data_IF_167994660413
#
_entry.id   IF_167994660413
#
_cell.length_a   1.000
_cell.length_b   1.000
_cell.length_c   1.000
_cell.angle_alpha   90.00
_cell.angle_beta   90.00
_cell.angle_gamma   90.00
#
_symmetry.space_group_name_H-M   'P 1'
#
loop_
_entity.id
_entity.type
_entity.pdbx_description
1 polymer ?
#
# COMPACT_ATOMS: atom_id res chain seq x y z
N UNK A 1 35.67 -3.52 23.13
CA UNK A 1 34.67 -2.11 23.46
C UNK A 1 33.15 -2.72 23.86
N UNK A 2 33.04 -1.94 25.02
CA UNK A 2 31.83 -2.98 25.37
C UNK A 2 30.06 -2.86 24.92
N UNK A 3 29.90 -3.44 25.30
CA UNK A 3 28.20 -2.83 24.89
C UNK A 3 27.51 -1.55 25.29
N UNK A 4 28.23 -1.20 26.44
CA UNK A 4 27.87 0.17 27.10
C UNK A 4 28.05 1.38 26.27
N UNK A 5 29.25 1.32 25.67
CA UNK A 5 30.17 2.43 24.44
C UNK A 5 29.35 2.27 23.17
N UNK A 6 28.85 0.77 22.99
CA UNK A 6 27.92 1.03 21.45
C UNK A 6 27.06 1.00 21.77
N UNK A 7 26.11 1.44 22.55
CA UNK A 7 24.73 1.67 23.12
C UNK A 7 24.93 3.21 23.41
N UNK A 8 26.04 3.87 23.69
CA UNK A 8 26.05 5.69 24.01
C UNK A 8 26.17 6.04 22.73
N UNK A 9 27.20 5.47 22.23
CA UNK A 9 27.38 5.81 20.39
C UNK A 9 26.20 5.63 19.18
N UNK A 10 25.38 4.56 19.53
CA UNK A 10 24.19 4.59 18.74
C UNK A 10 23.01 5.70 19.36
N UNK A 11 23.11 6.19 20.69
CA UNK A 11 22.04 7.07 21.00
C UNK A 11 22.62 8.42 20.80
N UNK A 12 23.53 8.35 20.54
CA UNK A 12 24.53 9.81 20.02
C UNK A 12 24.17 9.87 18.42
N UNK A 13 24.34 9.04 17.80
CA UNK A 13 23.88 9.05 16.49
C UNK A 13 22.48 8.76 16.00
N UNK A 14 21.44 8.52 16.96
CA UNK A 14 20.21 8.56 16.66
C UNK A 14 19.46 10.08 16.88
N UNK A 15 20.11 10.60 18.26
CA UNK A 15 19.71 12.16 18.52
C UNK A 15 20.14 12.81 17.34
N UNK A 16 21.31 12.90 16.78
CA UNK A 16 22.02 13.57 15.59
C UNK A 16 21.05 13.52 14.62
N UNK A 17 20.81 12.33 14.22
CA UNK A 17 20.00 11.57 13.34
C UNK A 17 18.34 12.74 13.22
N UNK A 18 18.14 12.67 14.28
CA UNK A 18 16.66 13.21 14.62
C UNK A 18 17.09 14.79 14.45
N UNK A 19 18.03 15.55 14.96
CA UNK A 19 18.00 17.17 15.07
C UNK A 19 18.06 17.22 13.57
N UNK A 20 18.92 16.67 12.59
CA UNK A 20 18.93 17.04 11.37
C UNK A 20 18.01 16.72 10.36
N UNK A 21 16.97 15.97 10.47
CA UNK A 21 15.84 15.40 9.87
C UNK A 21 14.17 16.18 10.07
N UNK A 22 14.81 17.27 8.87
CA UNK A 22 13.61 18.35 9.34
C UNK A 22 12.88 18.12 7.71
N UNK A 23 12.11 17.41 7.48
CA UNK A 23 11.23 17.48 5.65
C UNK A 23 10.47 18.45 6.02
N UNK A 24 10.16 19.47 4.79
CA UNK A 24 9.07 20.29 4.44
C UNK A 24 7.88 20.05 3.44
N UNK A 25 8.00 18.34 3.32
CA UNK A 25 7.02 17.61 2.38
C UNK A 25 6.31 17.14 2.65
N UNK A 26 4.83 16.65 2.67
CA UNK A 26 3.84 15.45 2.88
C UNK A 26 4.59 14.30 3.56
N UNK A 27 4.28 13.40 4.49
CA UNK A 27 4.80 12.22 5.38
C UNK A 27 3.68 11.23 4.75
N UNK A 28 3.97 10.31 4.08
CA UNK A 28 3.18 9.08 4.22
C UNK A 28 4.12 8.21 5.53
N UNK A 29 3.14 7.58 6.72
CA UNK A 29 3.44 7.18 7.23
C UNK A 29 3.41 5.29 7.50
N UNK A 30 4.59 4.73 7.31
CA UNK A 30 4.09 3.34 7.28
C UNK A 30 3.91 2.56 8.58
N UNK A 31 3.85 1.39 8.73
CA UNK A 31 4.19 0.61 9.48
C UNK A 31 4.06 -0.91 9.60
N UNK A 32 4.84 -1.90 9.93
CA UNK A 32 4.87 -3.42 9.21
C UNK A 32 5.00 -4.05 10.27
N UNK A 33 4.71 -4.96 11.24
CA UNK A 33 4.98 -6.15 12.35
C UNK A 33 5.52 -7.13 11.63
N UNK A 34 6.52 -7.42 12.48
CA UNK A 34 7.90 -8.89 12.39
C UNK A 34 8.27 -9.11 13.42
N UNK A 35 8.42 -10.60 13.31
CA UNK A 35 9.34 -11.06 14.33
C UNK A 35 10.20 -11.11 14.23
N UNK A 36 11.39 -10.63 15.13
CA UNK A 36 12.76 -10.39 14.98
C UNK A 36 13.22 -11.05 16.00
N UNK A 37 14.75 -11.84 15.72
CA UNK A 37 15.11 -12.49 17.27
C UNK A 37 16.41 -11.47 17.76
N UNK A 38 15.66 -11.12 19.27
CA UNK A 38 15.96 -10.76 20.30
C UNK A 38 16.95 -10.77 21.17
N UNK A 39 17.53 -10.79 22.54
CA UNK A 39 18.47 -10.69 23.11
C UNK A 39 18.19 -12.50 23.49
N UNK A 40 19.40 -12.95 23.99
CA UNK A 40 19.17 -14.10 24.04
C UNK A 40 18.61 -15.10 23.19
N UNK A 41 18.71 -15.20 22.32
CA UNK A 41 17.84 -16.32 20.93
C UNK A 41 16.22 -16.48 21.15
N UNK A 42 15.97 -15.63 21.95
CA UNK A 42 13.92 -15.75 21.91
C UNK A 42 13.71 -14.57 20.76
N UNK A 43 13.11 -14.67 20.23
CA UNK A 43 11.79 -13.78 19.15
C UNK A 43 11.40 -12.87 20.23
N UNK A 44 11.25 -11.81 19.28
CA UNK A 44 10.50 -10.15 19.63
C UNK A 44 9.63 -10.05 18.61
N UNK A 45 8.09 -10.11 18.71
CA UNK A 45 7.59 -8.85 18.14
C UNK A 45 7.98 -7.34 18.22
N UNK A 46 8.47 -6.98 16.79
CA UNK A 46 8.86 -5.63 16.50
C UNK A 46 7.76 -5.19 15.55
N UNK A 47 7.70 -3.23 15.32
CA UNK A 47 7.05 -2.60 14.63
C UNK A 47 7.78 -1.95 14.35
N UNK A 48 8.36 -2.12 12.57
CA UNK A 48 9.17 -1.27 11.73
C UNK A 48 8.02 0.31 11.18
N UNK A 49 8.56 1.51 11.93
CA UNK A 49 7.77 2.56 11.59
C UNK A 49 8.94 3.68 10.51
N UNK A 50 8.12 3.60 9.46
CA UNK A 50 8.66 4.62 8.59
C UNK A 50 8.14 5.02 7.77
N UNK A 51 8.73 6.71 7.61
CA UNK A 51 7.90 7.92 6.60
C UNK A 51 8.58 7.70 5.35
N UNK A 52 7.84 7.93 4.23
CA UNK A 52 8.36 8.49 3.06
C UNK A 52 8.21 9.78 2.49
N UNK A 53 8.71 10.30 1.75
CA UNK A 53 8.22 11.68 1.10
C UNK A 53 9.58 12.06 0.09
N UNK A 54 9.17 12.77 -1.07
CA UNK A 54 9.90 12.93 -2.14
C UNK A 54 10.38 11.61 -2.44
N UNK A 55 10.20 10.76 -2.59
CA UNK A 55 10.73 9.42 -3.27
C UNK A 55 12.38 8.75 -1.86
N UNK A 56 12.30 9.54 -1.11
CA UNK A 56 12.93 9.13 0.22
C UNK A 56 12.26 7.96 1.14
N UNK A 57 12.79 7.43 1.93
CA UNK A 57 12.11 6.63 3.10
C UNK A 57 13.10 6.75 4.34
N UNK A 58 12.60 6.95 5.38
CA UNK A 58 13.30 7.06 6.91
C UNK A 58 12.39 6.33 7.77
N UNK A 59 13.49 5.87 8.36
CA UNK A 59 13.21 4.83 9.81
C UNK A 59 13.37 5.77 10.72
N UNK A 60 11.74 5.93 11.86
CA UNK A 60 11.77 6.30 12.33
C UNK A 60 12.09 5.58 13.73
N UNK A 61 11.73 4.28 13.63
CA UNK A 61 11.45 3.35 14.84
C UNK A 61 11.69 2.25 14.60
N UNK A 62 12.48 1.05 15.54
CA UNK A 62 11.61 -0.50 15.75
C UNK A 62 11.60 -0.52 16.70
N UNK A 63 10.52 0.07 17.60
CA UNK A 63 10.36 -0.62 18.71
C UNK A 63 9.49 -1.93 19.55
N UNK A 64 9.93 -2.55 20.49
CA UNK A 64 9.20 -4.06 20.48
C UNK A 64 7.97 -3.41 21.07
N UNK A 65 7.13 -4.58 20.66
CA UNK A 65 5.69 -4.59 21.02
C UNK A 65 5.69 -5.50 21.69
N UNK A 66 4.78 -5.91 22.83
CA UNK A 66 4.29 -6.89 23.49
C UNK A 66 2.89 -7.27 22.87
N UNK A 67 1.97 -6.76 22.39
CA UNK A 67 0.61 -6.97 22.03
C UNK A 67 0.79 -6.42 20.34
N UNK A 68 0.24 -7.24 19.77
CA UNK A 68 -0.29 -7.02 18.09
C UNK A 68 -1.52 -6.58 18.20
N UNK A 69 -2.09 -5.44 18.83
CA UNK A 69 -3.40 -4.84 18.86
C UNK A 69 -3.30 -3.31 18.46
N UNK A 70 -4.26 -3.15 17.38
CA UNK A 70 -4.35 -1.99 16.84
C UNK A 70 -3.85 -0.72 17.57
N UNK A 71 -4.11 -1.23 19.29
CA UNK A 71 -3.53 0.41 19.83
C UNK A 71 -2.26 0.03 20.15
N UNK A 72 -1.96 -0.58 20.45
CA UNK A 72 -0.26 -1.05 20.40
C UNK A 72 0.62 -0.36 19.23
N UNK A 73 -0.42 -0.67 17.83
CA UNK A 73 0.52 0.00 16.64
C UNK A 73 0.54 1.58 16.81
N UNK A 74 -0.99 2.18 16.95
CA UNK A 74 -0.98 3.32 17.16
C UNK A 74 0.04 4.13 17.76
N UNK A 75 0.01 3.68 19.17
CA UNK A 75 0.50 4.51 19.88
C UNK A 75 2.03 3.95 19.79
N UNK A 76 2.92 3.06 19.01
CA UNK A 76 4.11 2.92 18.69
C UNK A 76 4.05 3.98 17.88
N UNK A 77 3.66 4.09 16.50
CA UNK A 77 3.11 5.21 15.75
C UNK A 77 3.43 6.52 15.79
N UNK A 78 2.18 6.98 16.87
CA UNK A 78 2.42 8.04 16.93
C UNK A 78 2.97 8.60 18.48
N UNK A 79 4.24 7.67 18.92
CA UNK A 79 5.62 7.89 19.90
C UNK A 79 6.43 8.33 18.57
N UNK A 80 6.46 7.20 17.99
CA UNK A 80 7.63 7.54 17.17
C UNK A 80 7.49 9.02 16.36
N UNK A 81 5.86 9.12 15.73
CA UNK A 81 6.14 10.60 14.74
C UNK A 81 6.11 11.80 15.72
N UNK A 82 6.36 12.03 17.33
CA UNK A 82 5.81 12.91 17.91
C UNK A 82 7.83 13.15 18.29
N UNK A 83 8.25 11.91 19.04
CA UNK A 83 9.73 11.82 19.12
C UNK A 83 10.62 12.52 18.10
N UNK A 84 9.83 12.80 16.33
CA UNK A 84 10.54 13.16 15.72
C UNK A 84 10.07 14.51 15.06
N UNK A 85 9.25 14.69 15.98
CA UNK A 85 8.41 16.35 15.81
C UNK A 85 8.33 16.31 13.90
N UNK A 86 7.42 15.38 13.36
CA UNK A 86 6.98 15.24 12.32
C UNK A 86 5.31 14.86 12.10
N UNK A 87 4.46 14.68 13.71
CA UNK A 87 3.11 14.57 13.47
C UNK A 87 2.56 15.76 12.33
N UNK A 88 2.60 16.88 12.06
CA UNK A 88 1.96 18.10 11.19
C UNK A 88 2.08 17.90 10.13
N UNK A 89 2.98 16.92 9.29
CA UNK A 89 3.49 16.69 8.20
C UNK A 89 2.95 15.39 7.75
N UNK A 90 2.29 14.71 8.45
CA UNK A 90 1.69 12.94 8.43
C UNK A 90 0.48 13.30 7.27
N UNK A 91 0.53 13.21 6.05
CA UNK A 91 -0.73 12.95 5.81
C UNK A 91 -1.47 12.13 4.64
N UNK A 92 -0.61 10.54 5.61
CA UNK A 92 -1.50 9.25 4.71
C UNK A 92 -0.86 8.41 5.42
N UNK A 93 -1.40 7.29 5.42
CA UNK A 93 -0.66 6.15 6.44
C UNK A 93 -0.91 4.88 5.21
N UNK A 94 0.39 4.07 6.16
CA UNK A 94 0.77 3.16 4.79
C UNK A 94 0.89 2.06 5.46
N UNK A 95 -0.32 0.39 5.49
CA UNK A 95 -0.66 -0.29 6.40
C UNK A 95 -0.94 -1.63 5.44
N UNK A 96 -0.93 -3.04 6.31
CA UNK A 96 -1.41 -4.07 6.14
C UNK A 96 -2.69 -4.36 6.17
N UNK A 97 -3.58 -5.41 5.68
CA UNK A 97 -4.52 -4.98 5.81
C UNK A 97 -5.46 -6.09 6.83
N UNK A 98 -4.69 -5.95 8.09
CA UNK A 98 -5.17 -6.87 9.21
C UNK A 98 -5.91 -6.03 9.62
N UNK A 99 -7.16 -6.91 10.78
CA UNK A 99 -8.26 -5.83 11.37
C UNK A 99 -7.64 -5.36 12.63
N UNK A 100 -6.19 -5.92 13.30
CA UNK A 100 -5.82 -4.71 14.03
C UNK A 100 -5.23 -3.63 13.47
N UNK A 101 -5.08 -3.31 12.16
CA UNK A 101 -5.17 -1.76 11.32
C UNK A 101 -6.10 -1.30 11.12
N UNK A 102 -7.57 -1.56 10.80
CA UNK A 102 -8.32 -1.57 10.72
C UNK A 102 -9.62 -1.96 10.62
N UNK A 103 -9.54 -1.83 12.00
CA UNK A 103 -11.20 -2.02 12.98
C UNK A 103 -11.49 -0.55 12.89
N UNK A 104 -13.21 -1.00 12.52
CA UNK A 104 -13.59 0.28 12.41
C UNK A 104 -13.86 1.35 13.59
N UNK A 105 -13.82 0.99 14.58
CA UNK A 105 -13.57 2.04 16.05
C UNK A 105 -12.98 1.67 16.50
N UNK A 106 -11.79 0.87 16.57
CA UNK A 106 -10.26 0.39 17.12
C UNK A 106 -9.14 -0.03 16.41
N UNK A 107 -9.76 0.30 15.43
CA UNK A 107 -8.01 -0.15 14.69
C UNK A 107 -6.83 1.16 14.71
N UNK A 108 -5.54 0.32 14.40
CA UNK A 108 -4.22 1.50 14.69
C UNK A 108 -4.88 3.00 13.37
N UNK A 109 -5.49 2.91 12.00
CA UNK A 109 -5.37 4.21 11.29
C UNK A 109 -6.49 4.83 12.34
N UNK A 110 -7.49 4.59 12.53
CA UNK A 110 -9.03 5.12 13.75
C UNK A 110 -7.82 6.31 14.45
N UNK A 111 -7.28 5.61 15.74
CA UNK A 111 -6.74 6.05 16.68
C UNK A 111 -5.81 7.28 16.40
N UNK A 112 -5.03 6.93 15.34
CA UNK A 112 -4.10 7.60 15.18
C UNK A 112 -4.68 8.83 14.01
N UNK A 113 -5.78 8.79 13.15
CA UNK A 113 -6.79 10.32 12.96
C UNK A 113 -6.83 10.78 14.14
N UNK A 114 -7.94 10.09 15.20
CA UNK A 114 -8.27 10.62 16.27
C UNK A 114 -7.29 11.52 17.17
N UNK A 115 -6.09 11.10 17.31
CA UNK A 115 -4.74 11.61 18.30
C UNK A 115 -4.15 12.69 17.28
N UNK A 116 -4.54 12.83 15.43
CA UNK A 116 -4.06 14.03 15.48
C UNK A 116 -4.86 15.07 14.88
N UNK A 117 -6.46 14.63 15.14
CA UNK A 117 -7.24 15.48 14.77
C UNK A 117 -7.80 15.52 13.14
N UNK A 118 -7.15 14.76 12.27
CA UNK A 118 -7.19 15.07 11.29
C UNK A 118 -7.71 13.39 10.33
N UNK A 119 -8.12 13.32 9.13
CA UNK A 119 -8.94 13.26 8.40
C UNK A 119 -6.93 12.79 7.49
N UNK A 120 -6.70 11.34 7.14
CA UNK A 120 -5.57 11.06 6.86
C UNK A 120 -6.23 10.17 5.37
N UNK A 121 -5.35 10.07 4.12
CA UNK A 121 -5.38 9.07 3.29
C UNK A 121 -4.79 7.87 3.71
N UNK A 122 -5.47 6.95 3.59
CA UNK A 122 -5.30 5.23 3.96
C UNK A 122 -4.72 4.86 2.80
N UNK A 123 -3.87 4.07 2.72
CA UNK A 123 -2.92 3.56 1.92
C UNK A 123 -3.04 1.71 2.21
N UNK A 124 -3.57 0.97 1.76
CA UNK A 124 -3.66 -0.26 2.44
C UNK A 124 -2.83 -0.97 1.68
N UNK A 125 -2.36 -2.03 1.80
CA UNK A 125 -1.13 -2.88 1.37
C UNK A 125 -2.42 -3.88 0.20
N UNK A 126 -1.85 -3.59 -0.87
CA UNK A 126 -2.37 -4.21 -2.22
C UNK A 126 -1.82 -5.83 -2.11
N UNK A 127 -0.62 -6.15 -2.15
CA UNK A 127 -0.08 -7.32 -2.21
C UNK A 127 -0.87 -8.77 -0.86
N UNK A 128 -1.22 -7.79 0.18
CA UNK A 128 -1.62 -8.76 1.50
C UNK A 128 -3.28 -9.04 0.94
N UNK A 129 -4.25 -8.04 -0.03
CA UNK A 129 -5.21 -8.73 -0.15
C UNK A 129 -5.33 -9.79 -1.29
N UNK A 130 -4.44 -9.66 -2.17
CA UNK A 130 -4.17 -10.89 -2.97
C UNK A 130 -3.69 -11.93 -2.61
N UNK A 131 -2.63 -11.41 -1.71
CA UNK A 131 -2.09 -13.22 -0.79
C UNK A 131 -3.03 -13.82 -0.04
N UNK A 132 -4.35 -12.92 0.38
CA UNK A 132 -5.47 -13.61 1.05
C UNK A 132 -6.46 -13.81 -0.19
N UNK A 133 -6.20 -13.93 -1.08
CA UNK A 133 -7.81 -14.06 -2.24
C UNK A 133 -6.59 -15.68 -2.48
N UNK A 134 -5.48 -15.35 -3.03
CA UNK A 134 -4.63 -16.92 -2.92
C UNK A 134 -4.64 -17.61 -2.30
N UNK A 135 -4.45 -17.47 -0.89
CA UNK A 135 -4.82 -18.45 0.44
C UNK A 135 -5.69 -18.85 -0.11
N UNK A 136 -7.06 -18.14 -0.30
CA UNK A 136 -8.41 -18.73 -0.08
C UNK A 136 -8.73 -19.82 -1.19
N UNK A 137 -8.38 -19.56 -2.46
CA UNK A 137 -8.24 -20.24 -3.29
C UNK A 137 -7.42 -21.56 -3.63
N UNK A 138 -6.09 -21.41 -3.19
CA UNK A 138 -5.33 -22.35 -2.26
C UNK A 138 -5.92 -23.65 -1.45
N UNK A 139 -6.30 -22.73 -0.40
CA UNK A 139 -7.23 -23.98 0.86
C UNK A 139 -8.48 -24.61 -0.17
N UNK A 140 -8.73 -24.06 -0.88
CA UNK A 140 -10.44 -24.39 -1.38
C UNK A 140 -9.97 -25.70 -2.54
N UNK A 141 -8.26 -25.55 -3.67
CA UNK A 141 -7.88 -26.64 -4.24
C UNK A 141 -7.13 -27.48 -3.79
N UNK A 142 -6.38 -27.46 -2.64
CA UNK A 142 -5.23 -28.40 -2.22
C UNK A 142 -5.90 -28.46 -0.32
N UNK A 143 -6.40 -28.20 -0.08
CA UNK A 143 -6.87 -28.21 1.62
C UNK A 143 -6.47 -27.48 2.42
N UNK A 144 -6.59 -27.22 3.30
CA UNK A 144 -6.17 -26.42 4.13
C UNK A 144 -5.38 -27.31 5.22
N UNK A 145 -4.17 -26.55 5.32
CA UNK A 145 -2.57 -27.20 5.68
C UNK A 145 -2.92 -26.01 7.45
N UNK A 146 -2.97 -27.47 8.49
CA UNK A 146 -2.77 -26.96 10.00
C UNK A 146 -1.29 -26.42 10.20
N UNK A 147 -0.50 -26.54 9.27
CA UNK A 147 0.91 -26.21 9.52
C UNK A 147 1.57 -24.85 8.67
N UNK A 148 2.33 -24.39 10.01
CA UNK A 148 2.44 -22.44 8.66
C UNK A 148 3.69 -22.64 7.66
N UNK A 149 4.06 -23.91 7.98
CA UNK A 149 4.47 -23.86 6.21
C UNK A 149 3.95 -25.40 5.32
N UNK A 150 3.57 -24.92 4.07
CA UNK A 150 2.96 -26.23 3.36
C UNK A 150 3.77 -27.22 2.99
N UNK A 151 4.32 -28.35 3.00
CA UNK A 151 4.67 -29.45 2.44
C UNK A 151 5.38 -28.88 0.96
N UNK A 152 4.36 -28.87 -0.14
CA UNK A 152 4.57 -28.35 -1.18
C UNK A 152 5.35 -26.79 -1.44
N UNK A 153 5.32 -26.12 -0.41
CA UNK A 153 6.04 -24.80 -0.82
C UNK A 153 7.44 -25.34 -0.16
N UNK A 154 8.01 -26.06 0.66
CA UNK A 154 8.97 -26.57 0.91
C UNK A 154 9.37 -27.30 0.12
N UNK A 155 9.34 -28.07 -0.34
CA UNK A 155 9.48 -28.89 -1.58
C UNK A 155 9.85 -27.85 -3.02
N UNK A 156 8.86 -26.79 -3.16
CA UNK A 156 8.99 -26.00 -4.17
C UNK A 156 10.09 -25.31 -3.84
N UNK A 157 10.70 -24.43 -2.95
CA UNK A 157 11.81 -24.01 -2.42
C UNK A 157 13.13 -24.81 -2.83
N UNK A 158 12.76 -26.22 -2.31
CA UNK A 158 14.36 -26.97 -2.51
C UNK A 158 13.96 -27.00 -4.19
N UNK A 159 13.40 -27.23 -5.06
CA UNK A 159 13.56 -27.70 -6.44
C UNK A 159 13.58 -25.99 -7.33
N UNK A 160 13.53 -25.00 -6.62
CA UNK A 160 13.33 -23.93 -6.82
C UNK A 160 14.82 -24.14 -7.89
N UNK A 161 16.01 -24.35 -7.82
CA UNK A 161 17.45 -23.49 -8.33
C UNK A 161 17.00 -24.40 -9.40
N UNK A 162 16.84 -25.63 -9.89
CA UNK A 162 16.38 -27.01 -11.13
C UNK A 162 15.43 -26.25 -12.10
N UNK A 163 14.55 -25.67 -11.20
CA UNK A 163 13.49 -25.02 -12.35
C UNK A 163 14.08 -24.26 -13.67
N UNK A 164 13.86 -24.70 -15.00
CA UNK A 164 14.08 -23.45 -15.97
C UNK A 164 12.98 -22.57 -16.10
N UNK A 165 13.51 -21.36 -15.90
CA UNK A 165 12.56 -19.81 -15.97
C UNK A 165 12.32 -19.75 -17.07
N UNK A 166 13.42 -20.40 -18.49
CA UNK A 166 13.04 -19.78 -19.67
C UNK A 166 11.54 -20.65 -19.99
N UNK A 167 11.49 -21.80 -19.40
CA UNK A 167 9.89 -21.98 -19.84
C UNK A 167 8.74 -21.76 -19.00
N UNK A 168 8.87 -20.94 -17.78
CA UNK A 168 7.62 -20.51 -17.35
C UNK A 168 7.55 -19.65 -18.24
N UNK A 169 5.83 -19.54 -18.62
CA UNK A 169 4.82 -18.78 -18.96
C UNK A 169 4.22 -18.61 -17.22
N UNK A 170 3.53 -17.58 -17.42
CA UNK A 170 3.34 -16.57 -16.46
C UNK A 170 1.71 -16.51 -16.87
N UNK A 171 0.79 -16.89 -15.51
CA UNK A 171 -0.84 -16.57 -16.62
C UNK A 171 -0.96 -15.14 -16.55
N UNK A 172 -1.86 -14.72 -17.85
CA UNK A 172 -2.08 -13.59 -17.68
C UNK A 172 -2.86 -13.33 -16.52
N UNK A 173 -3.29 -13.62 -15.28
CA UNK A 173 -3.76 -13.03 -14.78
C UNK A 173 -2.74 -12.16 -13.51
N UNK A 174 -1.80 -13.40 -13.50
CA UNK A 174 -0.26 -12.59 -12.78
C UNK A 174 0.49 -11.64 -12.72
N UNK A 175 -0.70 -10.42 -13.76
CA UNK A 175 -0.23 -9.25 -13.76
C UNK A 175 -0.82 -8.50 -12.89
N UNK A 176 -2.06 -9.03 -12.50
CA UNK A 176 -2.96 -8.15 -11.03
C UNK A 176 -1.40 -8.22 -9.69
N UNK A 177 -1.06 -9.52 -9.94
CA UNK A 177 -0.20 -9.20 -8.71
C UNK A 177 1.29 -8.72 -9.02
N UNK A 178 1.96 -8.89 -10.35
CA UNK A 178 3.06 -8.14 -10.63
C UNK A 178 2.67 -6.46 -10.27
N UNK A 179 1.45 -6.03 -10.86
CA UNK A 179 1.55 -4.76 -10.74
C UNK A 179 0.82 -4.27 -9.74
N UNK A 180 0.33 -5.13 -8.35
CA UNK A 180 0.64 -4.61 -7.22
C UNK A 180 1.07 -3.58 -6.62
N UNK A 181 2.30 -3.64 -6.42
CA UNK A 181 3.28 -2.24 -5.94
C UNK A 181 2.42 -0.82 -6.73
N UNK A 182 2.02 -0.72 -7.69
CA UNK A 182 2.15 0.29 -9.03
C UNK A 182 0.73 0.95 -8.59
N UNK A 183 1.37 2.05 -7.70
CA UNK A 183 -0.31 2.29 -6.90
C UNK A 183 -0.98 3.12 -7.73
N UNK A 184 -0.50 3.74 -8.91
CA UNK A 184 -1.21 4.38 -10.05
C UNK A 184 -1.96 3.22 -10.73
N UNK A 185 -1.48 2.23 -10.89
CA UNK A 185 -2.70 1.14 -11.77
C UNK A 185 -3.04 0.14 -10.72
N UNK A 186 -3.38 0.72 -9.70
CA UNK A 186 -4.01 -0.57 -8.50
C UNK A 186 -5.12 -0.39 -9.05
N UNK A 187 -5.89 0.78 -8.80
CA UNK A 187 -7.50 0.99 -8.66
C UNK A 187 -8.11 0.26 -9.96
N UNK A 188 -7.38 0.60 -11.18
CA UNK A 188 -8.22 0.14 -12.27
C UNK A 188 -7.42 -1.43 -12.53
N UNK A 189 -6.85 -2.08 -11.79
CA UNK A 189 -6.47 -3.38 -11.47
C UNK A 189 -7.42 -4.25 -10.94
N UNK A 190 -7.81 -3.67 -9.80
CA UNK A 190 -9.22 -4.20 -8.85
C UNK A 190 -10.49 -4.35 -9.74
N UNK A 191 -10.55 -3.07 -10.00
CA UNK A 191 -11.72 -3.33 -11.40
C UNK A 191 -11.61 -4.23 -12.57
N UNK A 192 -10.36 -4.83 -12.83
CA UNK A 192 -10.45 -5.49 -14.09
C UNK A 192 -9.80 -6.86 -13.18
N UNK A 193 -9.82 -6.83 -12.46
CA UNK A 193 -9.68 -8.33 -11.59
C UNK A 193 -11.42 -9.01 -11.14
N UNK A 194 -12.00 -8.09 -10.43
CA UNK A 194 -13.35 -8.37 -10.77
C UNK A 194 -13.91 -8.67 -11.96
N UNK A 195 -13.68 -8.01 -13.10
CA UNK A 195 -14.21 -8.71 -14.18
C UNK A 195 -13.60 -9.71 -14.83
N UNK A 196 -12.09 -10.01 -14.77
CA UNK A 196 -11.67 -11.26 -15.14
C UNK A 196 -12.21 -12.56 -14.53
N UNK A 197 -12.50 -12.16 -12.85
CA UNK A 197 -13.08 -12.50 -12.40
C UNK A 197 -14.47 -13.56 -12.46
N UNK A 198 -15.16 -12.51 -13.11
CA UNK A 198 -16.73 -13.11 -13.44
C UNK A 198 -16.74 -13.91 -15.00
N UNK A 199 -15.91 -14.01 -15.39
CA UNK A 199 -15.58 -14.55 -16.86
C UNK A 199 -14.92 -15.74 -16.61
N UNK A 200 -14.08 -16.21 -15.09
CA UNK A 200 -12.97 -17.31 -14.78
C UNK A 200 -13.93 -18.53 -15.44
N UNK A 201 -13.54 -19.47 -16.12
CA UNK A 201 -13.50 -20.71 -16.89
C UNK A 201 -14.43 -21.29 -15.31
N UNK A 202 -13.26 -21.31 -14.47
CA UNK A 202 -13.99 -22.35 -13.27
C UNK A 202 -14.61 -21.52 -12.02
N UNK A 203 -16.16 -22.00 -11.92
CA UNK A 203 -17.19 -21.23 -11.05
C UNK A 203 -16.64 -21.22 -10.00
N UNK A 204 -16.11 -22.44 -9.06
CA UNK A 204 -15.61 -22.59 -7.72
C UNK A 204 -14.56 -21.44 -6.95
N UNK A 205 -13.16 -21.40 -8.14
CA UNK A 205 -12.78 -21.02 -8.30
C UNK A 205 -12.79 -19.52 -8.24
N UNK A 206 -13.74 -19.07 -9.18
CA UNK A 206 -14.00 -17.94 -9.32
C UNK A 206 -14.73 -17.22 -8.56
N UNK A 207 -16.22 -18.07 -7.50
CA UNK A 207 -16.90 -17.52 -6.14
C UNK A 207 -15.83 -17.38 -5.54
N UNK A 208 -15.01 -18.35 -4.70
CA UNK A 208 -14.16 -18.45 -4.02
C UNK A 208 -12.91 -17.02 -3.66
N UNK A 209 -12.43 -16.74 -4.96
CA UNK A 209 -11.55 -15.70 -4.99
C UNK A 209 -12.29 -14.03 -5.20
N UNK A 210 -13.37 -14.36 -5.65
CA UNK A 210 -14.67 -13.07 -5.52
C UNK A 210 -14.81 -12.56 -4.19
N UNK A 211 -15.36 -13.81 -3.31
CA UNK A 211 -15.55 -13.92 -2.21
C UNK A 211 -14.76 -13.05 -1.64
N UNK A 212 -13.74 -13.91 -1.16
CA UNK A 212 -12.29 -12.96 -1.04
C UNK A 212 -11.76 -12.15 -0.99
N UNK A 213 -11.95 -11.14 -2.19
CA UNK A 213 -12.02 -10.09 -2.49
C UNK A 213 -12.95 -8.85 -2.10
N UNK A 214 -13.85 -9.17 -2.07
CA UNK A 214 -14.83 -8.85 -1.91
C UNK A 214 -15.41 -8.58 -0.18
N UNK A 215 -14.52 -9.19 0.53
CA UNK A 215 -14.73 -9.09 2.10
C UNK A 215 -13.18 -8.07 2.46
N UNK A 216 -12.81 -8.04 1.18
CA UNK A 216 -11.74 -6.73 1.33
C UNK A 216 -11.41 -5.86 0.30
N UNK A 217 -12.40 -5.11 -0.08
CA UNK A 217 -12.67 -4.19 -1.13
C UNK A 217 -12.57 -3.21 -0.16
N UNK A 218 -12.69 -2.96 0.63
CA UNK A 218 -12.65 -1.53 1.83
C UNK A 218 -11.08 -1.29 1.17
N UNK A 219 -9.76 -1.78 0.98
CA UNK A 219 -9.08 -0.78 0.55
C UNK A 219 -9.31 -0.29 -1.32
N UNK A 220 -9.92 -0.54 -1.85
CA UNK A 220 -10.61 0.59 -2.56
C UNK A 220 -11.06 1.73 -2.18
N UNK A 221 -10.67 2.81 -2.20
CA UNK A 221 -11.57 3.87 -1.28
C UNK A 221 -11.46 4.89 -2.37
N UNK A 222 -12.33 6.51 -1.89
CA UNK A 222 -12.39 7.27 -2.50
C UNK A 222 -10.91 8.24 -2.79
N UNK A 223 -10.14 7.80 -1.67
CA UNK A 223 -8.89 8.73 -1.63
C UNK A 223 -8.52 7.93 -3.14
N UNK A 224 -7.79 6.37 -2.91
CA UNK A 224 -6.83 5.77 -3.53
C UNK A 224 -7.22 5.97 -4.99
N UNK A 225 -8.92 6.02 -5.87
CA UNK A 225 -9.51 5.97 -7.00
C UNK A 225 -8.62 7.07 -7.93
N UNK A 226 -8.60 8.12 -6.98
CA UNK A 226 -7.74 9.26 -7.54
C UNK A 226 -6.26 9.15 -8.28
N UNK A 227 -5.48 8.17 -8.19
CA UNK A 227 -4.10 7.63 -8.50
C UNK A 227 -4.37 7.24 -9.79
N UNK A 228 -5.55 6.71 -10.24
CA UNK A 228 -5.99 6.01 -11.79
C UNK A 228 -6.60 7.95 -12.74
N UNK A 229 -6.26 8.85 -12.14
CA UNK A 229 -5.78 10.39 -13.57
C UNK A 229 -4.44 9.87 -13.80
N UNK A 230 -3.20 9.48 -13.47
CA UNK A 230 -2.45 8.96 -13.33
C UNK A 230 -1.94 8.06 -14.52
N UNK A 231 -2.77 6.92 -14.38
CA UNK A 231 -2.76 5.71 -15.47
C UNK A 231 -3.18 6.20 -16.62
N UNK A 232 -2.69 5.67 -17.68
CA UNK A 232 -2.51 6.00 -19.53
C UNK A 232 -3.45 4.92 -20.00
N UNK A 233 -3.54 4.11 -19.24
CA UNK A 233 -4.60 3.17 -19.40
C UNK A 233 -6.40 3.33 -19.47
N UNK A 234 -6.32 4.61 -18.62
CA UNK A 234 -7.75 5.19 -18.21
C UNK A 234 -7.69 6.47 -19.80
N UNK A 235 -8.72 6.22 -20.48
CA UNK A 235 -9.11 6.99 -21.67
C UNK A 235 -9.40 8.09 -21.22
N UNK A 236 -9.37 9.51 -22.29
CA UNK A 236 -9.30 10.74 -22.00
C UNK A 236 -10.95 11.25 -21.15
N UNK A 237 -12.43 10.42 -21.67
CA UNK A 237 -13.18 10.83 -21.05
C UNK A 237 -13.10 10.23 -20.35
N UNK A 238 -13.26 8.88 -19.89
CA UNK A 238 -13.16 8.70 -18.22
C UNK A 238 -12.38 9.27 -17.36
N UNK A 239 -11.23 10.15 -17.88
CA UNK A 239 -10.55 11.27 -16.84
C UNK A 239 -11.73 12.38 -16.85
N UNK A 240 -12.30 13.25 -18.05
CA UNK A 240 -13.38 14.15 -17.67
C UNK A 240 -14.55 14.00 -16.98
N UNK A 241 -14.92 12.88 -16.67
CA UNK A 241 -15.83 12.45 -15.60
C UNK A 241 -15.63 12.01 -14.70
N UNK A 242 -14.42 11.98 -14.03
CA UNK A 242 -13.60 11.87 -12.71
C UNK A 242 -13.19 13.20 -12.42
N UNK A 243 -12.90 14.02 -12.91
CA UNK A 243 -12.60 15.90 -12.99
C UNK A 243 -14.41 16.31 -12.28
N UNK A 244 -15.30 16.13 -13.39
CA UNK A 244 -16.58 16.48 -12.76
C UNK A 244 -17.39 16.00 -11.59
N UNK A 245 -16.59 14.91 -11.20
CA UNK A 245 -17.28 14.19 -9.99
C UNK A 245 -16.77 14.47 -9.04
N UNK A 246 -15.69 15.36 -8.77
CA UNK A 246 -15.14 15.76 -7.82
C UNK A 246 -16.02 16.84 -6.96
N UNK A 247 -17.00 17.43 -7.94
CA UNK A 247 -17.83 17.88 -7.12
C UNK A 247 -19.24 17.01 -6.59
N UNK A 248 -19.12 16.00 -6.14
CA UNK A 248 -19.93 14.90 -5.83
C UNK A 248 -19.79 14.42 -4.53
N UNK A 249 -20.92 14.64 -3.40
CA UNK A 249 -20.25 14.95 -2.13
C UNK A 249 -20.05 13.59 -1.74
N UNK A 250 -18.68 13.55 -0.77
CA UNK A 250 -18.06 12.59 0.30
C UNK A 250 -18.96 11.55 0.75
N UNK A 251 -19.10 10.60 0.36
CA UNK A 251 -19.82 9.47 1.39
C UNK A 251 -20.15 9.33 2.83
N UNK A 252 -21.02 9.73 3.62
CA UNK A 252 -21.16 9.95 5.34
C UNK A 252 -20.40 8.77 5.85
N UNK A 253 -20.34 7.36 4.92
CA UNK A 253 -20.04 6.26 5.46
C UNK A 253 -18.40 6.14 5.74
N UNK A 254 -18.08 6.06 7.21
CA UNK A 254 -16.82 6.47 7.91
C UNK A 254 -16.37 4.83 7.58
N UNK A 255 -16.93 3.70 7.52
CA UNK A 255 -16.46 2.88 7.10
C UNK A 255 -15.37 2.51 5.72
N UNK A 256 -14.95 3.58 5.02
CA UNK A 256 -14.11 3.87 3.75
C UNK A 256 -14.89 2.63 2.67
N UNK A 257 -15.68 1.97 2.99
CA UNK A 257 -15.65 0.80 2.52
C UNK A 257 -16.93 0.68 0.69
N UNK A 258 -16.24 0.37 -0.40
CA UNK A 258 -17.00 0.66 -1.57
C UNK A 258 -17.36 -1.07 -1.07
N UNK A 259 -18.73 -0.61 -1.04
CA UNK A 259 -19.95 -1.96 -1.55
C UNK A 259 -20.20 -1.61 -2.89
N UNK A 260 -19.36 -3.13 -3.26
CA UNK A 260 -19.68 -3.68 -4.55
C UNK A 260 -20.96 -4.37 -4.83
N UNK A 261 -22.15 -3.68 -5.04
CA UNK A 261 -23.55 -4.52 -5.30
C UNK A 261 -23.59 -5.61 -6.57
N UNK A 262 -23.92 -6.25 -6.78
CA UNK A 262 -24.16 -7.25 -8.00
C UNK A 262 -25.19 -6.00 -8.99
N UNK A 263 -25.71 -5.03 -8.44
CA UNK A 263 -26.71 -4.09 -9.65
C UNK A 263 -25.80 -2.96 -10.07
N UNK A 264 -24.66 -2.81 -9.25
CA UNK A 264 -23.64 -1.96 -9.58
C UNK A 264 -23.02 -2.15 -11.18
N UNK A 265 -22.93 -1.67 -11.91
CA UNK A 265 -22.25 -2.23 -13.27
C UNK A 265 -20.65 -1.60 -12.69
N UNK A 266 -19.73 -2.51 -12.79
CA UNK A 266 -18.04 -2.20 -13.06
C UNK A 266 -18.15 -0.92 -14.32
N UNK A 267 -18.69 0.12 -13.89
CA UNK A 267 -18.72 1.25 -15.14
C UNK A 267 -17.68 1.96 -15.57
N UNK A 268 -17.23 2.10 -14.51
CA UNK A 268 -15.33 2.57 -14.62
C UNK A 268 -14.64 2.69 -13.40
N UNK A 269 -13.66 3.48 -13.02
CA UNK A 269 -12.95 4.23 -12.03
C UNK A 269 -13.71 5.54 -11.47
N UNK A 270 -14.78 6.27 -12.63
CA UNK A 270 -15.49 7.73 -12.53
C UNK A 270 -16.06 7.79 -11.26
N UNK A 271 -16.92 6.49 -11.31
CA UNK A 271 -17.97 5.96 -10.28
C UNK A 271 -17.69 6.57 -8.99
N UNK A 272 -16.72 6.13 -8.25
CA UNK A 272 -15.99 6.18 -6.79
C UNK A 272 -15.47 7.24 -6.55
N UNK A 273 -15.17 8.46 -8.23
CA UNK A 273 -14.82 9.42 -7.49
C UNK A 273 -15.88 10.42 -6.61
N UNK A 274 -14.95 11.29 -5.85
CA UNK A 274 -16.75 12.33 -4.79
C UNK A 274 -15.28 13.25 -4.59
N UNK A 275 -16.12 14.54 -3.92
CA UNK A 275 -15.07 15.78 -3.44
C UNK A 275 -13.77 14.59 -2.93
N UNK A 276 -14.11 13.85 -1.99
CA UNK A 276 -12.23 13.13 -1.03
C UNK A 276 -11.86 13.13 -1.69
N UNK A 277 -11.79 12.51 -3.18
CA UNK A 277 -11.07 12.00 -3.91
C UNK A 277 -9.54 13.23 -4.27
N UNK A 278 -10.12 14.28 -3.75
CA UNK A 278 -9.17 15.40 -4.30
C UNK A 278 -8.07 15.52 -3.05
N UNK A 279 -8.17 14.43 -1.99
CA UNK A 279 -7.55 14.48 -0.89
C UNK A 279 -6.07 13.85 -0.90
N UNK A 280 -6.24 13.36 -2.07
CA UNK A 280 -4.60 12.50 -2.43
C UNK A 280 -3.84 13.21 -3.08
N UNK A 281 -4.35 14.66 -3.65
CA UNK A 281 -2.89 15.39 -4.35
C UNK A 281 -2.20 16.06 -3.15
N UNK A 282 -2.77 16.49 -1.67
CA UNK A 282 -2.28 16.43 -0.57
C UNK A 282 -1.28 15.82 -0.03
N UNK A 283 -1.21 14.78 -0.20
CA UNK A 283 -0.38 13.30 -0.19
C UNK A 283 1.18 13.37 -1.07
N UNK A 284 0.66 13.89 -2.35
CA UNK A 284 1.94 13.88 -3.25
C UNK A 284 2.68 14.81 -3.36
N UNK A 285 1.91 16.32 -2.85
CA UNK A 285 2.83 17.21 -2.32
C UNK A 285 2.31 18.45 -1.94
N UNK A 286 3.12 19.45 -1.70
CA UNK A 286 2.45 20.39 -0.85
C UNK A 286 1.70 21.15 -1.38
N UNK A 287 0.62 21.83 -0.92
CA UNK A 287 -0.71 22.17 -1.54
C UNK A 287 -1.38 21.90 -2.65
N UNK A 288 -1.14 20.07 -2.62
CA UNK A 288 -1.19 19.45 -3.63
C UNK A 288 -2.61 19.72 -4.25
N UNK A 289 -4.05 19.75 -3.58
CA UNK A 289 -5.03 20.16 -4.36
C UNK A 289 -4.92 21.85 -4.89
N UNK A 290 -4.53 22.72 -4.21
CA UNK A 290 -4.64 24.09 -5.37
C UNK A 290 -3.76 23.95 -6.25
N UNK A 291 -2.35 23.16 -6.22
CA UNK A 291 -1.56 23.11 -7.63
C UNK A 291 -2.19 22.06 -8.67
N UNK A 292 -2.60 20.79 -8.57
CA UNK A 292 -3.56 20.05 -9.14
C UNK A 292 -4.49 20.54 -9.67
N UNK A 293 -5.44 22.20 -9.14
CA UNK A 293 -6.08 23.06 -10.10
C UNK A 293 -5.87 23.14 -11.47
N UNK A 294 -4.04 23.08 -11.24
CA UNK A 294 -3.33 24.06 -12.51
C UNK A 294 -3.34 22.97 -13.97
N UNK A 295 -3.68 21.97 -13.70
CA UNK A 295 -3.66 20.87 -14.64
C UNK A 295 -5.51 20.25 -14.69
N UNK A 296 -5.90 19.82 -13.58
CA UNK A 296 -6.97 19.58 -13.75
C UNK A 296 -7.98 20.37 -14.67
N UNK A 297 -8.48 21.75 -14.35
CA UNK A 297 -8.64 22.53 -15.46
C UNK A 297 -8.47 22.65 -16.93
N UNK A 298 -7.56 22.01 -17.43
CA UNK A 298 -7.12 21.57 -18.75
C UNK A 298 -7.80 20.39 -19.18
N UNK A 299 -8.00 20.25 -20.61
CA UNK A 299 -8.13 19.15 -20.95
C UNK A 299 -7.48 17.83 -20.73
N UNK A 300 -7.57 16.62 -20.26
CA UNK A 300 -6.77 15.77 -19.87
C UNK A 300 -5.85 15.29 -21.00
N UNK A 301 -6.23 15.36 -22.47
CA UNK A 301 -5.06 15.36 -23.50
C UNK A 301 -4.10 16.32 -23.26
N UNK A 302 -3.89 16.84 -22.74
CA UNK A 302 -2.78 18.24 -22.71
C UNK A 302 -2.21 17.81 -21.44
N UNK A 303 -2.21 16.83 -20.36
CA UNK A 303 -1.81 16.52 -19.33
C UNK A 303 -0.53 15.96 -19.14
N UNK A 304 -0.28 15.18 -20.06
CA UNK A 304 1.25 14.39 -20.61
C UNK A 304 2.22 15.80 -20.60
N UNK A 305 1.78 16.74 -21.16
CA UNK A 305 2.59 18.00 -21.07
C UNK A 305 2.80 19.14 -20.45
N UNK A 306 1.78 18.67 -19.18
CA UNK A 306 1.68 19.97 -18.03
C UNK A 306 2.96 19.68 -17.08
N UNK A 307 3.60 20.22 -16.64
CA UNK A 307 4.64 20.14 -16.02
C UNK A 307 4.09 20.02 -13.95
N UNK A 308 3.02 20.33 -13.41
CA UNK A 308 2.30 20.23 -12.61
C UNK A 308 1.90 18.64 -12.51
N UNK A 309 1.16 18.01 -13.79
CA UNK A 309 1.04 16.71 -13.60
C UNK A 309 1.84 15.81 -13.32
N UNK A 310 3.09 15.79 -14.19
CA UNK A 310 4.31 15.63 -14.50
C UNK A 310 5.22 15.00 -13.00
N UNK A 311 4.81 16.53 -12.27
CA UNK A 311 5.40 16.63 -10.82
C UNK A 311 5.09 15.40 -9.66
N UNK A 312 3.17 16.29 -9.94
CA UNK A 312 2.87 15.36 -9.38
C UNK A 312 2.72 13.96 -8.49
N UNK A 313 3.80 13.25 -9.36
CA UNK A 313 3.75 11.45 -9.18
C UNK A 313 5.03 11.68 -9.96
N UNK A 314 6.33 10.60 -8.83
CA UNK A 314 7.41 10.10 -9.33
C UNK A 314 7.14 9.68 -11.00
N UNK A 315 8.04 10.03 -11.19
CA UNK A 315 8.34 9.10 -12.60
C UNK A 315 9.49 7.87 -12.50
N UNK A 316 10.09 7.44 -11.35
CA UNK A 316 10.78 6.44 -10.89
C UNK A 316 10.26 4.98 -10.64
N UNK A 317 9.93 4.47 -11.19
CA UNK A 317 9.18 2.67 -11.26
C UNK A 317 9.46 2.27 -10.04
N UNK A 318 10.85 2.52 -9.40
CA UNK A 318 11.03 2.12 -8.00
C UNK A 318 10.49 2.91 -6.81
N UNK A 319 10.16 4.00 -7.32
CA UNK A 319 10.06 5.21 -5.93
C UNK A 319 8.21 5.14 -5.80
N UNK A 320 7.26 4.72 -7.19
CA UNK A 320 6.10 4.34 -6.85
C UNK A 320 6.10 3.34 -5.98
N UNK A 321 7.31 2.56 -5.61
CA UNK A 321 6.75 1.35 -4.75
C UNK A 321 7.01 1.79 -3.64
N UNK A 322 7.72 2.96 -3.22
CA UNK A 322 7.19 3.18 -1.69
C UNK A 322 6.33 4.21 -1.27
N UNK A 323 5.22 4.49 -2.53
CA UNK A 323 3.73 4.34 -2.10
C UNK A 323 3.59 3.13 -1.13
N UNK A 324 3.73 2.16 -1.28
CA UNK A 324 3.14 0.63 -0.84
C UNK A 324 4.45 -0.65 -0.07
N UNK A 325 5.78 0.29 -0.10
CA UNK A 325 6.76 -0.37 0.41
C UNK A 325 7.23 -0.55 1.92
N UNK A 326 6.58 -1.18 2.77
CA UNK A 326 7.32 -1.76 4.06
C UNK A 326 7.88 -2.76 3.78
N UNK A 327 8.65 -2.89 3.20
CA UNK A 327 9.50 -4.69 2.66
C UNK A 327 10.72 -4.37 1.92
N UNK A 328 11.51 -2.85 1.70
CA UNK A 328 13.27 -2.79 1.33
C UNK A 328 14.21 -3.61 2.89
N UNK A 329 14.09 -3.47 3.49
CA UNK A 329 14.83 -4.40 4.42
C UNK A 329 14.41 -6.13 4.27
N UNK A 330 13.81 -6.44 3.25
CA UNK A 330 14.26 -7.94 3.10
C UNK A 330 15.15 -8.32 1.65
N UNK A 331 15.24 -7.20 1.24
CA UNK A 331 16.71 -7.27 0.50
C UNK A 331 18.04 -7.16 1.25
N UNK A 332 18.18 -7.43 2.47
CA UNK A 332 19.44 -7.65 2.69
C UNK A 332 19.98 -8.55 3.53
N UNK A 333 19.02 -9.99 2.36
CA UNK A 333 19.53 -11.59 2.68
C UNK A 333 20.23 -11.77 0.95
N UNK A 334 20.96 -12.59 0.89
CA UNK A 334 21.28 -12.59 -0.46
C UNK A 334 20.45 -13.38 -1.49
N UNK A 335 20.43 -13.08 -2.56
CA UNK A 335 19.18 -13.49 -3.73
C UNK A 335 18.01 -13.36 -3.67
N UNK A 336 17.33 -12.37 -4.40
CA UNK A 336 16.83 -12.35 -5.42
C UNK A 336 16.22 -10.70 -6.01
N UNK A 337 16.99 -10.21 -6.82
CA UNK A 337 16.44 -8.56 -7.07
C UNK A 337 15.79 -8.49 -8.17
N UNK A 338 14.91 -7.72 -7.76
CA UNK A 338 13.80 -7.03 -8.78
C UNK A 338 14.67 -6.52 -10.52
N UNK A 339 15.32 -6.78 -10.34
CA UNK A 339 15.96 -6.34 -11.86
C UNK A 339 15.93 -7.53 -12.27
N UNK A 340 16.03 -8.84 -12.08
CA UNK A 340 15.80 -9.91 -12.76
C UNK A 340 14.62 -9.87 -13.20
N UNK A 341 13.80 -9.51 -13.15
CA UNK A 341 12.41 -9.60 -13.51
C UNK A 341 11.57 -8.43 -14.22
N UNK A 342 12.48 -7.27 -14.86
CA UNK A 342 12.04 -6.51 -15.63
C UNK A 342 12.94 -6.36 -16.91
N UNK A 343 13.86 -7.32 -17.08
CA UNK A 343 14.93 -7.81 -18.31
C UNK A 343 14.35 -8.31 -19.00
N UNK A 344 13.05 -8.07 -19.90
CA UNK A 344 12.14 -9.13 -20.75
C UNK A 344 11.23 -8.36 -21.31
N UNK A 345 10.72 -7.02 -21.50
CA UNK A 345 9.35 -6.63 -22.15
C UNK A 345 10.48 -5.06 -23.03
N UNK A 346 10.35 -5.75 -24.51
CA UNK A 346 10.84 -4.95 -25.57
C UNK A 346 9.56 -5.53 -26.31
#
# INVERSE_FOLDING_TARGET
VSILYRASGRKQAAETDRKSFSPDEPLLLHWDGKLLPDVQNTTASRIAIVVTFNGQEKLLGVPKKERETGEAQAEACLEAIKSWNVEKLVKGLVFDTTASNTGLHRGACVRIEDELEQELVWIACRHHVLEIMLSDVFSLICGSTGSPETILFKRFKKQWRSISLNDFIPAPESIFWHEAPMAVRAPFNDLQLMKVLKEYPHEKVAHAAQAAISRHLWYLSEHLIGLSLFDDRIDTETKKNMVQNFQCPKKQDFSRRIVLSDETPISNVASFVTERTLDIFDVLTLDGKERAQLFLSKDPKTWKDDEVYNESITQNEDQKQYLLQVAAHRKKLPTASKAAMMKGYK
#
